data_IF_656793387038
#
_entry.id   IF_656793387038
#
_cell.length_a   1.000
_cell.length_b   1.000
_cell.length_c   1.000
_cell.angle_alpha   90.00
_cell.angle_beta   90.00
_cell.angle_gamma   90.00
#
_symmetry.space_group_name_H-M   'P 1'
#
loop_
_entity.id
_entity.type
_entity.pdbx_description
1 polymer ?
#
# COMPACT_ATOMS: atom_id res chain seq x y z
N UNK A 1 6.54 -9.41 -13.48
CA UNK A 1 5.53 -8.30 -13.04
C UNK A 1 6.21 -7.03 -12.92
N UNK A 2 6.21 -5.99 -13.42
CA UNK A 2 7.05 -4.89 -13.22
C UNK A 2 6.07 -3.75 -13.90
N UNK A 3 4.74 -3.92 -13.92
CA UNK A 3 3.48 -2.97 -14.34
C UNK A 3 3.78 -1.92 -13.21
N UNK A 4 2.94 -2.45 -12.24
CA UNK A 4 2.72 -1.90 -11.29
C UNK A 4 3.76 -0.62 -10.41
N UNK A 5 4.94 -0.79 -10.54
CA UNK A 5 6.12 0.55 -10.47
C UNK A 5 6.06 1.27 -10.79
N UNK A 6 6.02 1.14 -12.21
CA UNK A 6 6.04 2.00 -13.31
C UNK A 6 5.33 3.14 -12.72
N UNK A 7 3.41 2.83 -13.09
CA UNK A 7 2.84 3.50 -12.92
C UNK A 7 2.75 4.47 -11.25
N UNK A 8 3.76 3.74 -10.36
CA UNK A 8 3.63 4.49 -8.79
C UNK A 8 5.01 5.37 -9.43
N UNK A 9 5.98 5.28 -9.88
CA UNK A 9 6.87 6.52 -9.90
C UNK A 9 6.53 7.67 -10.96
N UNK A 10 5.59 7.29 -12.11
CA UNK A 10 5.14 8.31 -12.65
C UNK A 10 3.93 9.24 -11.74
N UNK A 11 3.46 8.87 -11.13
CA UNK A 11 2.08 9.40 -10.15
C UNK A 11 3.13 10.42 -9.70
N UNK A 12 4.58 9.85 -8.79
CA UNK A 12 5.41 10.11 -7.66
C UNK A 12 5.45 11.56 -8.40
N UNK A 13 6.48 11.56 -9.78
CA UNK A 13 7.09 13.02 -10.21
C UNK A 13 6.04 13.54 -10.53
N UNK A 14 5.02 13.50 -10.54
CA UNK A 14 3.78 14.79 -10.69
C UNK A 14 3.92 14.93 -9.23
N UNK A 15 4.10 14.99 -8.12
CA UNK A 15 4.83 15.23 -7.10
C UNK A 15 3.20 14.57 -6.42
N UNK A 16 2.48 14.20 -6.50
CA UNK A 16 1.54 13.50 -6.13
C UNK A 16 1.57 12.61 -4.44
N UNK A 17 1.16 12.16 -3.45
CA UNK A 17 1.16 11.01 -2.25
C UNK A 17 0.52 10.23 -2.88
N UNK A 18 0.84 8.75 -2.70
CA UNK A 18 0.49 7.58 -2.97
C UNK A 18 0.00 6.61 -2.04
N UNK A 19 -1.31 6.43 -1.67
CA UNK A 19 -1.61 5.21 -0.82
C UNK A 19 -1.52 3.99 -2.00
N UNK A 20 -0.99 2.81 -1.42
CA UNK A 20 -1.46 1.61 -2.38
C UNK A 20 -2.21 0.72 -1.16
N UNK A 21 -2.78 -0.46 -1.71
CA UNK A 21 -3.24 -1.00 -0.48
C UNK A 21 -3.33 -1.95 -2.18
N UNK A 22 -2.88 -3.59 -1.19
CA UNK A 22 -3.17 -5.05 -1.54
C UNK A 22 -2.77 -6.01 -0.80
N UNK A 23 -2.34 -6.73 -1.18
CA UNK A 23 -2.57 -8.51 -0.71
C UNK A 23 -1.32 -8.49 0.12
N UNK A 24 -0.10 -7.44 -0.17
CA UNK A 24 1.08 -7.69 0.25
C UNK A 24 2.56 -8.59 0.07
N UNK A 25 1.82 -9.38 -0.96
CA UNK A 25 2.73 -10.93 -1.47
C UNK A 25 3.17 -10.62 -2.71
N UNK A 26 1.87 -10.47 -3.73
CA UNK A 26 2.32 -9.94 -5.33
C UNK A 26 2.52 -8.42 -5.27
N UNK A 27 1.73 -7.72 -4.06
CA UNK A 27 1.98 -5.95 -4.42
C UNK A 27 3.04 -5.67 -3.49
N UNK A 28 3.96 -6.24 -3.09
CA UNK A 28 5.12 -6.07 -2.06
C UNK A 28 6.10 -5.05 -2.78
N UNK A 29 6.78 -5.06 -4.17
CA UNK A 29 7.12 -4.25 -4.69
C UNK A 29 6.53 -2.86 -4.77
N UNK A 30 5.68 -2.85 -4.64
CA UNK A 30 4.55 -1.58 -4.96
C UNK A 30 4.29 -0.80 -3.61
N UNK A 31 4.18 -1.73 -2.18
CA UNK A 31 4.06 -1.00 -1.18
C UNK A 31 5.64 -0.38 -0.70
N UNK A 32 6.48 -1.03 -1.22
CA UNK A 32 7.74 -0.40 -0.61
C UNK A 32 8.03 0.66 -1.96
N UNK A 33 7.61 0.58 -3.16
CA UNK A 33 7.79 1.49 -4.12
C UNK A 33 6.84 3.07 -3.52
N UNK A 34 5.54 2.99 -3.30
CA UNK A 34 4.88 3.43 -2.57
C UNK A 34 5.07 4.71 -1.24
N UNK A 35 3.99 6.08 -1.13
CA UNK A 35 4.88 6.62 0.19
C UNK A 35 3.55 6.01 1.32
N UNK A 36 2.53 5.48 1.46
CA UNK A 36 1.96 4.59 2.66
C UNK A 36 1.22 3.46 1.48
N UNK A 37 2.40 2.17 1.91
CA UNK A 37 1.75 1.01 2.02
C UNK A 37 0.49 0.52 2.99
N UNK A 38 -0.71 0.00 2.51
CA UNK A 38 -1.87 -0.95 3.09
C UNK A 38 -1.95 -1.98 2.93
N UNK A 39 -2.27 -3.54 3.64
CA UNK A 39 -1.81 -4.34 3.72
C UNK A 39 -3.28 -4.79 3.89
N UNK A 40 -4.09 -5.56 3.22
CA UNK A 40 -5.24 -6.56 4.06
C UNK A 40 -4.65 -8.22 3.66
N UNK A 41 -4.90 -8.76 5.10
CA UNK A 41 -5.21 -9.80 5.57
C UNK A 41 -4.16 -10.37 5.06
N UNK A 42 -3.89 -11.11 3.89
CA UNK A 42 -2.69 -11.86 3.12
C UNK A 42 -1.38 -11.68 3.56
N UNK A 43 -0.73 -10.03 3.95
CA UNK A 43 0.40 -10.13 3.77
C UNK A 43 0.75 -9.37 4.83
N UNK A 44 -0.06 -10.13 6.28
CA UNK A 44 0.61 -9.31 7.86
C UNK A 44 2.23 -9.50 7.90
N UNK A 45 2.84 -10.33 7.44
CA UNK A 45 3.96 -10.95 7.81
C UNK A 45 4.97 -9.66 7.05
N UNK A 46 4.58 -9.31 5.58
CA UNK A 46 5.64 -8.59 4.91
C UNK A 46 5.31 -7.14 5.55
N UNK A 47 4.29 -6.92 5.33
CA UNK A 47 3.66 -5.87 6.03
C UNK A 47 4.36 -4.93 7.65
N UNK A 48 4.59 -5.91 8.65
CA UNK A 48 5.09 -6.15 9.83
C UNK A 48 6.43 -5.73 9.26
N UNK A 49 6.99 -6.20 8.51
CA UNK A 49 8.50 -6.32 8.05
C UNK A 49 8.92 -4.88 7.48
N UNK A 50 7.70 -4.50 6.78
CA UNK A 50 8.08 -3.11 6.18
C UNK A 50 7.51 -1.87 6.73
N UNK A 51 7.01 -2.22 7.91
CA UNK A 51 6.19 -0.63 8.74
C UNK A 51 5.18 0.08 8.29
N UNK A 52 4.43 -1.28 7.30
CA UNK A 52 3.30 -0.77 6.43
C UNK A 52 1.90 -0.53 7.52
N UNK A 53 0.69 0.05 6.79
CA UNK A 53 -0.22 -0.26 7.76
C UNK A 53 -1.43 -1.48 7.61
N UNK A 54 -1.63 -2.03 8.69
CA UNK A 54 -2.61 -3.79 8.46
C UNK A 54 -3.66 -3.23 8.67
N UNK A 55 -4.66 -3.59 7.77
CA UNK A 55 -6.21 -3.93 8.04
C UNK A 55 -6.32 -5.19 8.35
N UNK A 56 -6.45 -5.04 9.79
CA UNK A 56 -7.50 -6.46 10.42
C UNK A 56 -8.27 -6.44 10.27
N UNK A 57 -9.14 -5.83 9.44
CA UNK A 57 -11.03 -6.44 9.38
C UNK A 57 -10.45 -6.75 7.76
N UNK A 58 -9.60 -6.77 6.94
CA UNK A 58 -10.02 -7.53 5.49
C UNK A 58 -10.44 -6.20 4.88
N UNK A 59 -11.26 -5.25 4.94
CA UNK A 59 -12.02 -4.62 4.40
C UNK A 59 -11.67 -3.42 4.12
N UNK A 60 -11.09 -3.18 2.27
CA UNK A 60 -10.56 -2.30 1.87
C UNK A 60 -11.10 -0.42 1.95
N UNK A 61 -12.49 -0.69 2.37
CA UNK A 61 -13.20 0.37 3.39
C UNK A 61 -12.70 0.80 4.18
N UNK A 62 -11.82 0.12 5.18
CA UNK A 62 -10.87 0.61 6.47
C UNK A 62 -10.03 1.75 5.91
N UNK A 63 -9.47 1.95 4.19
CA UNK A 63 -8.65 2.74 4.30
C UNK A 63 -8.80 4.15 4.06
N UNK A 64 -10.13 4.16 3.39
CA UNK A 64 -10.32 5.25 3.33
C UNK A 64 -10.95 5.84 5.32
N UNK A 65 -11.15 5.35 5.92
CA UNK A 65 -11.00 5.66 7.90
C UNK A 65 -9.89 5.90 7.94
N UNK A 66 -8.65 5.41 7.39
CA UNK A 66 -7.20 5.80 7.69
C UNK A 66 -7.08 7.24 7.08
N UNK A 67 -7.46 7.39 6.08
CA UNK A 67 -7.45 9.39 5.36
C UNK A 67 -7.83 10.20 6.30
N UNK A 68 -8.75 9.84 6.52
CA UNK A 68 -9.57 10.32 7.61
C UNK A 68 -9.35 11.32 9.23
N UNK A 69 -8.13 10.28 9.37
CA UNK A 69 -8.03 10.13 10.73
C UNK A 69 -6.64 11.70 10.76
N UNK A 70 -6.37 12.23 9.45
CA UNK A 70 -5.76 13.15 9.73
C UNK A 70 -6.11 14.35 9.46
#
# INVERSE_FOLDING_TARGET
>A
MKWNVWILLEIQYEGLVIGMTGDGITDASGHVQSDVGISISAGINIAIEEGNVVLVRSNPLDVVYIIKLT
#
